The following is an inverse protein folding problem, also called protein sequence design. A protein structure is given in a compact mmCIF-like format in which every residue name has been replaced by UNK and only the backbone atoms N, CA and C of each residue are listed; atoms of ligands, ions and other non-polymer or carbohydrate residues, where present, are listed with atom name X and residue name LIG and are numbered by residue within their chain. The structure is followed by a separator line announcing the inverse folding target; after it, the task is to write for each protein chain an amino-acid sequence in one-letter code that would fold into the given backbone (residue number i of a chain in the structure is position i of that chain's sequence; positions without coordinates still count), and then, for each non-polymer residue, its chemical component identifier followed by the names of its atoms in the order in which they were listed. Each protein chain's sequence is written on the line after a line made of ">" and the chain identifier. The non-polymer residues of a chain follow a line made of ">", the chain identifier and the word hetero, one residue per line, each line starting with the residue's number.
data_IF_438019851488
#
_entry.id   IF_438019851488
#
_cell.length_a   1.000
_cell.length_b   1.000
_cell.length_c   1.000
_cell.angle_alpha   90.00
_cell.angle_beta   90.00
_cell.angle_gamma   90.00
#
_symmetry.space_group_name_H-M   'P 1'
#
loop_
_entity.id
_entity.type
_entity.pdbx_description
1 polymer ?
#
# COMPACT_ATOMS: atom_id res chain seq x y z
N UNK A 1 -17.12 7.69 32.78
CA UNK A 1 -15.61 8.39 32.73
C UNK A 1 -15.70 8.05 31.36
N UNK A 2 -15.68 7.07 30.59
CA UNK A 2 -15.22 7.16 29.05
C UNK A 2 -16.15 7.34 28.44
N UNK A 3 -15.28 7.85 27.01
CA UNK A 3 -16.25 8.67 25.89
C UNK A 3 -16.73 7.63 24.96
N UNK A 4 -18.02 8.22 24.46
CA UNK A 4 -18.46 7.43 23.31
C UNK A 4 -18.74 8.14 22.18
N UNK A 5 -17.87 8.34 21.34
CA UNK A 5 -18.17 8.91 19.76
C UNK A 5 -18.67 8.38 19.04
N UNK A 6 -19.81 9.34 18.26
CA UNK A 6 -20.76 8.87 17.45
C UNK A 6 -20.91 9.87 15.94
N UNK A 7 -20.95 8.77 14.91
CA UNK A 7 -20.82 9.62 13.30
C UNK A 7 -19.69 10.21 13.11
N UNK A 8 -18.89 9.50 13.60
CA UNK A 8 -17.47 9.79 13.35
C UNK A 8 -16.39 10.74 14.07
N UNK A 9 -17.25 10.87 14.86
CA UNK A 9 -16.38 11.64 16.22
C UNK A 9 -16.94 13.19 15.81
N UNK A 10 -18.05 13.25 15.30
CA UNK A 10 -18.85 15.03 15.19
C UNK A 10 -20.00 14.85 16.57
N UNK A 11 -20.19 13.62 17.26
CA UNK A 11 -20.80 13.93 18.40
C UNK A 11 -19.76 13.47 19.43
N UNK A 12 -19.93 13.43 20.79
CA UNK A 12 -19.54 13.44 21.63
C UNK A 12 -20.01 13.01 23.42
N UNK A 13 -20.41 11.76 23.44
CA UNK A 13 -21.15 11.77 24.93
C UNK A 13 -20.18 11.19 25.96
N UNK A 14 -20.49 11.36 27.66
CA UNK A 14 -19.54 11.00 28.29
C UNK A 14 -20.38 9.75 29.14
N UNK A 15 -19.41 8.35 29.35
CA UNK A 15 -20.74 7.74 30.27
C UNK A 15 -20.60 8.30 32.16
N UNK A 16 -22.07 8.24 32.55
CA UNK A 16 -22.36 8.74 33.37
C UNK A 16 -22.19 7.56 34.22
N UNK A 17 -22.98 6.41 34.16
CA UNK A 17 -23.45 5.47 34.86
C UNK A 17 -24.49 4.13 34.08
N UNK A 18 -24.04 2.76 34.51
CA UNK A 18 -23.78 1.34 34.05
C UNK A 18 -25.68 1.75 35.05
N UNK A 19 -26.68 1.55 34.14
CA UNK A 19 -28.06 1.19 34.68
C UNK A 19 -28.14 -0.09 35.02
N UNK A 20 -29.27 -0.59 35.57
CA UNK A 20 -29.55 -2.35 36.36
C UNK A 20 -30.31 -2.89 34.73
N UNK A 21 -30.51 -2.41 33.69
CA UNK A 21 -30.63 -2.88 32.60
C UNK A 21 -30.01 -3.21 31.91
N UNK A 22 -28.88 -2.64 32.08
CA UNK A 22 -27.51 -2.71 30.80
C UNK A 22 -27.24 -1.44 30.00
N UNK A 23 -28.61 -0.87 30.29
CA UNK A 23 -28.54 0.83 29.35
C UNK A 23 -27.39 1.30 29.89
N UNK A 24 -26.70 2.05 29.00
CA UNK A 24 -25.74 3.11 29.66
C UNK A 24 -25.85 4.72 29.33
N UNK A 25 -25.98 5.14 30.96
CA UNK A 25 -26.41 6.96 30.83
C UNK A 25 -25.50 7.25 30.42
N UNK A 26 -25.61 8.10 29.66
CA UNK A 26 -24.30 9.16 28.92
C UNK A 26 -25.03 10.92 29.31
N UNK A 27 -23.97 11.66 29.58
CA UNK A 27 -24.00 12.93 29.15
C UNK A 27 -23.69 13.59 28.11
N UNK A 28 -23.75 14.02 27.18
CA UNK A 28 -23.44 14.87 25.67
C UNK A 28 -22.59 16.15 26.48
N UNK A 29 -21.37 16.02 25.52
CA UNK A 29 -20.29 16.78 25.79
C UNK A 29 -19.79 17.14 24.22
N UNK A 30 -20.31 17.01 23.78
CA UNK A 30 -20.69 17.81 21.82
C UNK A 30 -22.41 16.70 21.31
N UNK A 31 -22.95 17.81 21.03
CA UNK A 31 -23.86 17.36 20.39
C UNK A 31 -24.72 17.59 18.91
N UNK A 32 -25.57 17.11 18.48
CA UNK A 32 -25.47 17.24 17.10
C UNK A 32 -27.27 16.32 16.03
N UNK A 33 -27.00 16.25 15.22
CA UNK A 33 -27.88 15.28 14.82
C UNK A 33 -28.01 14.32 14.31
N UNK A 34 -28.29 13.25 15.63
CA UNK A 34 -28.29 11.67 14.59
C UNK A 34 -28.96 11.29 13.82
N UNK A 35 -28.83 10.53 12.81
CA UNK A 35 -29.39 9.50 12.05
C UNK A 35 -29.66 8.21 12.26
N UNK A 36 -30.32 7.52 11.27
CA UNK A 36 -30.32 6.01 11.96
C UNK A 36 -29.18 5.59 11.09
N UNK A 37 -28.66 4.30 12.03
CA UNK A 37 -27.53 3.81 11.63
C UNK A 37 -25.54 4.65 11.45
N UNK A 38 -25.57 5.50 12.13
CA UNK A 38 -24.52 6.19 12.83
C UNK A 38 -23.47 5.24 13.53
N UNK A 39 -22.14 4.82 13.28
CA UNK A 39 -20.98 4.39 13.86
C UNK A 39 -21.19 5.15 15.13
N UNK A 40 -20.56 4.22 16.16
CA UNK A 40 -19.83 4.46 17.28
C UNK A 40 -18.67 4.13 17.68
N UNK A 41 -18.03 4.74 18.16
CA UNK A 41 -16.25 4.59 18.78
C UNK A 41 -16.39 4.59 19.99
N UNK A 42 -15.51 3.78 20.48
CA UNK A 42 -15.21 3.67 22.31
C UNK A 42 -14.03 3.45 22.46
N UNK A 43 -12.99 4.85 22.17
CA UNK A 43 -12.17 5.10 22.39
C UNK A 43 -11.19 4.72 23.46
N UNK A 44 -11.43 4.54 24.61
CA UNK A 44 -11.15 4.42 26.00
C UNK A 44 -11.64 2.28 26.54
N UNK A 45 -12.24 2.32 25.38
CA UNK A 45 -12.63 0.42 25.75
C UNK A 45 -12.19 -0.28 24.44
N UNK A 46 -11.60 -1.60 25.78
CA UNK A 46 -10.99 -2.65 24.97
C UNK A 46 -12.39 -3.29 24.24
N UNK A 47 -12.51 -3.74 23.13
CA UNK A 47 -13.76 -3.81 22.24
C UNK A 47 -13.23 -5.47 22.17
N UNK A 48 -13.77 -6.31 22.71
CA UNK A 48 -14.44 -7.66 22.49
C UNK A 48 -14.42 -8.27 21.20
N UNK A 49 -14.67 -7.91 20.13
CA UNK A 49 -15.33 -8.00 18.99
C UNK A 49 -14.28 -8.91 18.04
N UNK A 50 -14.21 -9.96 17.49
CA UNK A 50 -13.45 -10.70 16.21
C UNK A 50 -12.99 -9.65 15.90
N UNK A 51 -11.65 -9.95 14.90
CA UNK A 51 -11.12 -9.29 13.83
C UNK A 51 -11.83 -9.53 12.46
N UNK A 52 -12.71 -10.56 12.32
CA UNK A 52 -13.39 -10.84 11.03
C UNK A 52 -14.69 -11.48 11.89
N UNK A 53 -15.78 -11.43 11.08
CA UNK A 53 -17.00 -11.33 11.43
C UNK A 53 -17.72 -12.38 10.73
N UNK A 54 -18.89 -12.80 11.19
CA UNK A 54 -19.84 -13.81 10.17
C UNK A 54 -19.60 -13.59 9.06
N UNK A 55 -19.98 -12.40 8.80
CA UNK A 55 -20.53 -11.34 7.58
C UNK A 55 -18.86 -11.37 7.14
N UNK A 56 -18.08 -11.21 7.26
CA UNK A 56 -16.74 -10.95 6.74
C UNK A 56 -15.98 -12.29 6.48
N UNK A 57 -16.37 -13.62 7.03
CA UNK A 57 -16.36 -14.92 6.34
C UNK A 57 -16.60 -15.13 4.97
N UNK A 58 -18.26 -14.72 4.91
CA UNK A 58 -19.09 -15.20 3.77
C UNK A 58 -18.14 -14.11 2.91
N UNK A 59 -18.03 -12.86 3.37
CA UNK A 59 -17.26 -12.09 2.36
C UNK A 59 -16.22 -12.39 1.61
N UNK A 60 -15.30 -13.17 2.52
CA UNK A 60 -13.94 -13.92 2.32
C UNK A 60 -13.97 -14.97 1.46
N UNK A 61 -15.03 -15.84 1.70
CA UNK A 61 -15.49 -16.79 1.03
C UNK A 61 -15.51 -16.49 -0.79
N UNK A 62 -16.37 -15.29 -1.19
CA UNK A 62 -16.93 -14.94 -2.60
C UNK A 62 -15.11 -13.95 -2.79
N UNK A 63 -14.23 -13.49 -2.16
CA UNK A 63 -13.26 -12.79 -2.85
C UNK A 63 -12.30 -13.61 -3.04
N UNK A 64 -11.92 -15.42 -2.36
CA UNK A 64 -11.68 -16.40 -2.97
C UNK A 64 -11.54 -17.03 -3.93
N UNK A 65 -13.59 -17.28 -4.09
CA UNK A 65 -14.07 -17.64 -5.32
C UNK A 65 -13.79 -16.72 -6.49
N UNK A 66 -14.22 -15.44 -6.25
CA UNK A 66 -13.58 -14.39 -7.47
C UNK A 66 -12.07 -13.90 -7.77
N UNK A 67 -11.03 -14.62 -7.08
CA UNK A 67 -9.88 -14.65 -6.85
C UNK A 67 -9.30 -13.44 -7.09
N UNK A 68 -9.86 -12.72 -6.27
CA UNK A 68 -9.56 -11.10 -6.03
C UNK A 68 -8.16 -11.31 -5.62
N UNK A 69 -7.37 -10.18 -6.47
CA UNK A 69 -5.79 -10.04 -6.06
C UNK A 69 -5.56 -9.23 -4.62
N UNK A 70 -6.34 -8.55 -3.91
CA UNK A 70 -5.92 -7.70 -2.59
C UNK A 70 -7.48 -8.38 -1.76
N UNK A 71 -7.27 -8.27 -0.38
CA UNK A 71 -8.38 -7.83 0.61
C UNK A 71 -7.42 -6.97 1.63
N UNK A 72 -8.23 -6.55 2.32
CA UNK A 72 -8.21 -5.58 2.97
C UNK A 72 -9.28 -5.65 4.00
N UNK A 73 -8.26 -6.25 5.66
CA UNK A 73 -8.56 -6.30 6.86
C UNK A 73 -9.11 -4.77 7.47
N UNK A 74 -9.94 -4.42 7.95
CA UNK A 74 -10.74 -3.72 8.97
C UNK A 74 -10.66 -3.93 10.41
N UNK A 75 -10.16 -3.18 11.22
CA UNK A 75 -10.06 -3.09 12.84
C UNK A 75 -9.17 -4.30 13.01
N UNK A 76 -7.80 -4.22 12.04
CA UNK A 76 -6.54 -4.96 12.77
C UNK A 76 -6.07 -3.87 14.21
N UNK A 77 -5.67 -4.78 15.05
CA UNK A 77 -5.44 -4.48 15.96
C UNK A 77 -3.80 -5.45 16.76
N UNK A 78 -3.93 -6.52 16.43
CA UNK A 78 -3.33 -7.56 16.69
C UNK A 78 -2.03 -8.15 15.46
N UNK A 79 -0.82 -8.46 15.48
CA UNK A 79 -0.78 -9.31 14.46
C UNK A 79 -1.36 -10.70 14.00
N UNK A 80 -2.03 -11.23 15.08
CA UNK A 80 -2.78 -12.35 15.04
C UNK A 80 -3.89 -12.23 14.16
N UNK A 81 -4.41 -11.22 13.91
CA UNK A 81 -5.64 -11.30 12.60
C UNK A 81 -5.10 -11.27 11.41
N UNK A 82 -4.53 -10.42 11.18
CA UNK A 82 -3.45 -11.00 9.75
C UNK A 82 -3.06 -12.51 9.59
N UNK A 83 -2.52 -12.87 10.70
CA UNK A 83 -2.52 -14.85 10.44
C UNK A 83 -3.41 -15.48 10.56
N UNK A 84 -4.51 -15.02 11.00
CA UNK A 84 -6.29 -15.53 10.72
C UNK A 84 -6.25 -15.87 9.53
N UNK A 85 -6.70 -14.35 8.76
CA UNK A 85 -6.84 -14.19 7.83
C UNK A 85 -5.87 -15.23 6.69
N UNK A 86 -4.18 -14.76 6.55
CA UNK A 86 -3.81 -15.34 5.79
C UNK A 86 -3.87 -16.70 6.16
N UNK A 87 -4.18 -17.79 7.47
CA UNK A 87 -4.25 -18.97 6.96
C UNK A 87 -5.63 -19.72 6.21
N UNK A 88 -6.69 -18.85 6.41
CA UNK A 88 -7.64 -19.57 5.52
C UNK A 88 -7.31 -18.99 4.25
N UNK A 89 -6.73 -17.59 3.71
CA UNK A 89 -6.62 -18.05 2.31
C UNK A 89 -5.86 -19.43 1.91
N UNK A 90 -5.03 -19.59 2.93
CA UNK A 90 -3.61 -20.57 2.54
C UNK A 90 -4.26 -22.13 2.36
N UNK A 91 -4.92 -22.34 3.14
CA UNK A 91 -6.35 -23.46 3.12
C UNK A 91 -7.24 -23.63 2.38
N UNK A 92 -7.18 -22.70 1.21
CA UNK A 92 -8.11 -22.49 0.15
C UNK A 92 -7.23 -22.31 -1.27
N UNK A 93 -5.99 -22.11 -0.80
CA UNK A 93 -4.75 -22.21 -1.81
C UNK A 93 -4.44 -20.81 -2.42
N UNK A 94 -5.53 -19.83 -2.09
CA UNK A 94 -5.81 -18.24 -2.37
C UNK A 94 -4.42 -17.66 -3.05
N UNK A 95 -4.35 -16.90 -3.67
CA UNK A 95 -3.14 -15.90 -4.54
C UNK A 95 -3.60 -14.56 -3.90
N UNK A 96 -4.54 -14.24 -2.87
CA UNK A 96 -4.89 -13.15 -2.80
C UNK A 96 -3.79 -12.42 -1.73
N UNK A 97 -3.78 -10.88 -1.29
CA UNK A 97 -2.93 -10.60 -0.94
C UNK A 97 -3.35 -9.80 0.33
N UNK A 98 -2.73 -9.62 1.87
CA UNK A 98 -3.52 -8.66 2.57
C UNK A 98 -2.97 -7.21 2.75
N UNK A 99 -4.09 -6.56 3.07
CA UNK A 99 -3.88 -4.86 3.35
C UNK A 99 -4.10 -5.14 4.56
N UNK A 100 -3.32 -4.68 6.06
CA UNK A 100 -4.09 -4.06 6.97
C UNK A 100 -4.13 -2.69 6.95
N UNK A 101 -5.28 -2.52 7.26
CA UNK A 101 -6.17 -1.73 7.71
C UNK A 101 -6.11 -0.86 9.02
N UNK A 102 -5.15 0.49 9.47
CA UNK A 102 -4.65 0.66 10.72
C UNK A 102 -5.48 1.30 11.44
N UNK A 103 -6.50 1.59 11.83
CA UNK A 103 -7.43 2.00 12.32
C UNK A 103 -7.09 2.32 13.57
N UNK A 104 -6.63 1.40 14.11
CA UNK A 104 -7.24 1.41 16.23
C UNK A 104 -5.99 1.56 16.78
N UNK A 105 -5.95 2.50 17.87
CA UNK A 105 -4.36 2.86 18.30
C UNK A 105 -3.51 1.33 18.75
N UNK A 106 -4.03 0.01 19.12
CA UNK A 106 -3.41 -1.11 19.25
C UNK A 106 -2.63 -0.76 18.22
N UNK A 107 -3.36 -1.01 17.19
CA UNK A 107 -2.24 -1.67 15.90
C UNK A 107 -0.70 -0.57 16.24
N UNK A 108 -0.82 0.69 16.30
CA UNK A 108 0.56 1.36 16.81
C UNK A 108 1.29 0.70 17.31
N UNK A 109 1.01 0.08 18.31
CA UNK A 109 1.52 -0.49 19.37
C UNK A 109 2.79 -1.42 19.04
N UNK A 110 1.78 -2.44 18.13
CA UNK A 110 2.70 -3.74 17.26
C UNK A 110 3.39 -3.36 15.77
N UNK A 111 3.05 -2.00 15.27
CA UNK A 111 3.07 -2.07 14.13
C UNK A 111 4.20 -2.73 13.29
N UNK A 112 5.36 -2.76 13.68
CA UNK A 112 6.50 -3.36 13.35
C UNK A 112 6.29 -4.72 12.59
N UNK A 113 5.83 -5.75 13.43
CA UNK A 113 5.04 -7.04 13.00
C UNK A 113 3.56 -7.28 12.43
N UNK A 114 2.81 -6.03 12.80
CA UNK A 114 1.73 -6.48 11.65
C UNK A 114 2.58 -5.74 10.13
N UNK A 115 3.09 -4.90 10.00
CA UNK A 115 4.00 -4.74 8.44
C UNK A 115 4.65 -5.87 8.08
N UNK A 116 4.98 -6.72 9.06
CA UNK A 116 5.82 -7.87 8.33
C UNK A 116 4.99 -9.18 8.29
N UNK A 117 3.85 -9.10 8.53
CA UNK A 117 2.94 -9.66 8.60
C UNK A 117 2.20 -10.57 7.40
N UNK A 118 1.71 -8.79 6.99
CA UNK A 118 0.72 -8.11 5.71
C UNK A 118 1.74 -8.39 4.68
N UNK A 119 0.38 -8.28 3.71
CA UNK A 119 1.40 -7.86 2.32
C UNK A 119 1.43 -6.14 1.85
N UNK A 120 0.86 -5.49 2.85
CA UNK A 120 1.10 -3.88 2.24
C UNK A 120 -0.19 -3.56 3.61
N UNK A 121 0.07 -2.12 3.79
CA UNK A 121 -0.64 -1.54 4.69
C UNK A 121 -1.76 -0.39 4.24
N UNK A 122 -2.90 0.42 5.09
CA UNK A 122 -3.72 1.12 4.81
C UNK A 122 -3.63 2.16 6.08
N UNK A 123 -3.19 3.35 5.66
CA UNK A 123 -3.31 4.75 6.67
C UNK A 123 -4.64 5.15 6.40
N UNK A 124 -5.59 4.60 7.52
CA UNK A 124 -6.92 4.79 7.34
C UNK A 124 -7.36 6.56 8.47
N UNK A 125 -6.96 7.68 7.68
CA UNK A 125 -7.05 8.68 8.66
C UNK A 125 -8.35 8.96 9.38
N UNK A 126 -9.31 8.58 8.37
CA UNK A 126 -10.90 9.43 8.91
C UNK A 126 -11.09 8.07 10.29
N UNK A 127 -10.56 6.94 10.14
CA UNK A 127 -10.57 6.25 11.47
C UNK A 127 -10.12 6.26 12.59
N UNK A 128 -8.58 6.38 12.29
CA UNK A 128 -7.71 6.79 13.39
C UNK A 128 -7.70 8.04 13.99
N UNK A 129 -8.39 8.92 12.90
CA UNK A 129 -8.44 10.66 13.99
C UNK A 129 -9.42 10.36 14.93
N UNK A 130 -10.73 9.83 14.74
CA UNK A 130 -11.73 9.76 15.46
C UNK A 130 -11.43 8.53 16.81
N UNK A 131 -10.68 8.01 16.89
CA UNK A 131 -9.69 7.48 17.83
C UNK A 131 -8.46 8.17 18.89
N UNK A 132 -7.91 9.02 17.96
CA UNK A 132 -6.48 9.70 18.01
C UNK A 132 -6.66 11.13 18.10
N UNK A 133 -5.97 11.65 19.08
CA UNK A 133 -5.93 13.00 18.46
C UNK A 133 -5.27 13.39 17.29
N UNK A 134 -6.56 14.39 16.46
CA UNK A 134 -6.42 14.83 15.40
C UNK A 134 -4.84 15.62 14.96
N UNK A 135 -4.48 15.59 15.60
CA UNK A 135 -2.66 16.53 15.65
C UNK A 135 -1.54 15.46 15.38
N UNK A 136 -1.51 14.17 16.25
CA UNK A 136 -1.12 13.45 15.99
C UNK A 136 -1.23 12.31 14.84
N UNK A 137 -2.05 12.40 13.78
CA UNK A 137 -2.18 11.86 13.09
C UNK A 137 -1.15 12.22 11.56
N UNK A 138 -0.52 13.13 11.15
CA UNK A 138 0.00 13.33 10.14
C UNK A 138 1.98 13.11 10.48
N UNK A 139 2.01 12.67 12.07
CA UNK A 139 3.02 12.26 12.58
C UNK A 139 3.06 10.55 12.50
N UNK A 140 1.70 10.07 12.68
CA UNK A 140 1.86 8.64 12.37
C UNK A 140 1.85 8.42 11.03
N UNK A 141 0.92 8.88 9.90
CA UNK A 141 0.99 8.61 8.80
C UNK A 141 2.67 8.44 8.40
N UNK A 142 3.05 9.10 8.44
CA UNK A 142 4.51 9.70 8.53
C UNK A 142 5.33 8.45 8.73
N UNK A 143 4.98 7.89 10.04
CA UNK A 143 6.11 6.90 10.89
C UNK A 143 5.82 5.82 9.66
N UNK A 144 4.79 5.88 9.59
CA UNK A 144 3.64 4.21 8.83
C UNK A 144 4.56 4.03 7.26
N UNK A 145 4.34 5.26 6.57
CA UNK A 145 4.86 5.08 5.21
C UNK A 145 6.61 4.82 5.24
N UNK A 146 7.31 5.47 6.32
CA UNK A 146 8.84 5.26 6.50
C UNK A 146 9.17 3.39 6.78
N UNK A 147 8.05 2.98 8.16
CA UNK A 147 8.37 1.45 8.25
C UNK A 147 7.99 0.62 7.30
N UNK A 148 6.95 0.94 5.97
CA UNK A 148 6.65 0.20 5.08
C UNK A 148 7.69 0.11 3.78
N UNK A 149 8.28 1.57 3.50
CA UNK A 149 9.60 1.35 2.75
C UNK A 149 10.65 0.77 3.07
N UNK A 150 11.15 0.68 4.78
CA UNK A 150 12.03 0.21 5.08
C UNK A 150 11.95 -1.86 4.72
N UNK A 151 10.46 -2.26 5.02
CA UNK A 151 10.05 -3.35 4.97
C UNK A 151 10.09 -3.78 3.32
N UNK A 152 9.90 -2.78 2.64
CA UNK A 152 9.15 -3.04 1.44
C UNK A 152 7.56 -3.40 0.96
N UNK A 153 7.03 -2.70 1.83
CA UNK A 153 5.08 -3.21 2.15
C UNK A 153 5.14 -2.17 1.22
N UNK A 154 4.13 -1.88 -0.05
CA UNK A 154 2.96 -1.43 -0.39
C UNK A 154 2.17 -0.50 0.52
N UNK A 155 2.41 0.73 0.86
CA UNK A 155 1.49 1.50 1.48
C UNK A 155 0.35 2.84 1.19
N UNK A 156 -0.55 2.40 1.62
CA UNK A 156 -1.57 3.39 0.69
C UNK A 156 -1.98 4.54 1.96
N UNK A 157 -2.52 5.33 1.30
CA UNK A 157 -3.13 6.43 2.26
C UNK A 157 -4.48 6.61 2.12
N UNK A 158 -5.29 6.97 2.69
CA UNK A 158 -6.64 6.26 2.48
C UNK A 158 -7.76 7.56 3.43
N UNK A 159 -8.33 7.62 2.88
CA UNK A 159 -9.74 9.14 3.37
C UNK A 159 -9.37 9.77 3.48
N UNK A 160 -10.28 10.90 3.33
CA UNK A 160 -10.20 12.33 3.65
C UNK A 160 -9.07 13.03 2.90
N UNK A 161 -8.89 12.35 1.28
CA UNK A 161 -7.86 12.44 0.27
C UNK A 161 -8.45 13.73 -0.80
N UNK A 162 -9.75 13.74 -1.20
CA UNK A 162 -10.34 15.06 -1.99
C UNK A 162 -11.67 15.21 -1.64
N UNK A 163 -12.07 15.01 -0.35
CA UNK A 163 -13.76 14.84 -0.11
C UNK A 163 -14.70 15.78 -0.41
N UNK A 164 -13.87 16.78 -0.61
CA UNK A 164 -15.08 17.90 -0.98
C UNK A 164 -15.38 17.66 -2.40
N UNK A 165 -14.91 17.30 -3.66
CA UNK A 165 -15.27 16.80 -4.45
C UNK A 165 -16.35 15.74 -5.32
N UNK A 166 -16.95 14.98 -3.63
CA UNK A 166 -18.00 14.67 -3.97
C UNK A 166 -19.02 15.43 -4.48
N UNK A 167 -19.11 16.35 -3.88
CA UNK A 167 -20.44 17.43 -4.64
C UNK A 167 -19.72 18.43 -5.56
N UNK A 168 -17.97 18.94 -5.06
CA UNK A 168 -17.54 20.25 -5.88
C UNK A 168 -16.82 19.22 -6.99
N UNK A 169 -16.39 20.27 -8.39
CA UNK A 169 -15.55 20.02 -9.27
C UNK A 169 -14.38 20.49 -9.09
N UNK A 170 -14.01 20.85 -7.40
CA UNK A 170 -12.51 21.33 -7.23
C UNK A 170 -12.18 21.32 -5.82
N UNK A 171 -11.15 20.61 -5.72
CA UNK A 171 -10.59 20.55 -4.34
C UNK A 171 -10.53 21.72 -3.13
N UNK A 172 -10.52 21.44 -2.40
CA UNK A 172 -10.25 22.31 -1.06
C UNK A 172 -8.65 22.92 -1.43
N UNK A 173 -8.18 23.61 -0.75
CA UNK A 173 -6.00 24.10 -0.93
C UNK A 173 -5.43 23.01 -0.17
N UNK A 174 -6.02 22.68 1.39
CA UNK A 174 -5.79 21.81 2.36
C UNK A 174 -5.72 20.44 1.44
N UNK A 175 -6.74 19.89 1.27
CA UNK A 175 -7.26 18.48 0.32
C UNK A 175 -5.66 18.61 -0.78
N UNK A 176 -5.79 19.27 -1.57
CA UNK A 176 -4.09 19.21 -2.47
C UNK A 176 -3.31 19.19 -1.60
N UNK A 177 -2.92 19.77 -0.55
CA UNK A 177 -1.91 20.13 -0.06
C UNK A 177 -1.74 18.94 0.77
N UNK A 178 -2.36 17.65 1.21
CA UNK A 178 -2.62 16.64 2.15
C UNK A 178 -1.88 15.90 1.18
N UNK A 179 -2.95 15.77 -0.17
CA UNK A 179 -2.61 14.41 -1.59
C UNK A 179 -1.20 15.02 -1.92
N UNK A 180 -0.51 16.20 -1.88
CA UNK A 180 0.67 16.38 -2.25
C UNK A 180 1.74 15.52 -1.25
N UNK A 181 1.85 16.07 -0.33
CA UNK A 181 1.99 15.40 1.25
C UNK A 181 2.18 14.01 1.17
N UNK A 182 0.97 13.30 1.08
CA UNK A 182 1.41 11.54 1.22
C UNK A 182 2.48 11.39 0.30
N UNK A 183 2.20 11.84 -1.02
CA UNK A 183 3.11 11.55 -2.36
C UNK A 183 4.53 12.00 -1.69
N UNK A 184 5.13 13.26 -1.23
CA UNK A 184 6.25 13.38 -0.85
C UNK A 184 6.82 12.20 0.22
N UNK A 185 6.13 11.93 1.40
CA UNK A 185 6.19 11.21 2.52
C UNK A 185 6.86 10.06 2.22
N UNK A 186 6.24 9.73 0.70
CA UNK A 186 6.37 8.20 -0.02
C UNK A 186 5.60 7.32 0.00
N UNK A 187 4.17 7.65 0.20
CA UNK A 187 3.29 6.31 -0.11
C UNK A 187 3.16 5.93 -1.67
N UNK A 188 2.74 4.45 -1.63
CA UNK A 188 2.42 3.81 -2.95
C UNK A 188 1.47 4.03 -3.73
N UNK A 189 0.31 4.34 -2.83
CA UNK A 189 -0.39 4.99 -3.23
C UNK A 189 -1.59 5.76 -3.01
N UNK A 190 -2.72 6.10 -3.11
CA UNK A 190 -3.78 7.01 -2.45
C UNK A 190 -5.18 7.20 -2.96
N UNK A 191 -5.92 6.74 -2.00
CA UNK A 191 -7.05 6.21 -2.14
C UNK A 191 -8.46 7.48 -1.96
N UNK A 192 -9.09 7.07 -3.43
CA UNK A 192 -10.53 7.81 -3.23
C UNK A 192 -11.69 6.87 -2.60
N UNK A 193 -12.39 7.48 -2.24
CA UNK A 193 -13.72 6.68 -1.25
C UNK A 193 -14.82 7.06 -2.00
N UNK A 194 -15.88 8.34 -0.95
CA UNK A 194 -16.94 8.33 -1.55
C UNK A 194 -16.84 9.22 -3.06
N UNK A 195 -15.67 9.79 -3.24
CA UNK A 195 -15.64 11.07 -4.48
C UNK A 195 -15.60 10.05 -5.52
N UNK A 196 -15.34 8.90 -5.68
CA UNK A 196 -15.41 8.33 -6.51
C UNK A 196 -16.76 7.02 -6.66
N UNK A 197 -17.17 6.46 -5.27
CA UNK A 197 -18.16 5.66 -5.54
C UNK A 197 -19.78 6.22 -5.21
N UNK A 198 -19.78 7.72 -4.74
CA UNK A 198 -20.86 8.11 -4.71
C UNK A 198 -21.26 9.65 -4.96
N UNK A 199 -20.20 10.21 -5.49
CA UNK A 199 -19.70 11.47 -5.85
C UNK A 199 -20.35 12.03 -7.36
N UNK A 200 -20.71 12.73 -7.23
CA UNK A 200 -21.09 13.59 -8.64
C UNK A 200 -20.20 13.56 -9.85
N UNK A 201 -18.73 13.84 -9.90
CA UNK A 201 -17.60 13.75 -10.42
C UNK A 201 -16.44 12.87 -10.45
N UNK A 202 -16.44 11.70 -10.54
CA UNK A 202 -15.64 10.40 -10.27
C UNK A 202 -14.80 10.44 -11.62
N UNK A 203 -14.58 10.85 -12.55
CA UNK A 203 -13.65 10.66 -13.90
C UNK A 203 -12.60 11.83 -13.13
N UNK A 204 -13.52 13.67 -12.72
CA UNK A 204 -12.51 14.59 -12.61
C UNK A 204 -11.68 14.39 -11.35
N UNK A 205 -12.34 13.80 -10.38
CA UNK A 205 -11.45 13.33 -9.39
C UNK A 205 -10.05 12.82 -9.66
N UNK A 206 -10.53 11.52 -10.42
CA UNK A 206 -8.93 11.01 -10.32
C UNK A 206 -8.00 11.73 -11.82
N UNK A 207 -8.70 12.46 -12.44
CA UNK A 207 -8.07 13.27 -13.24
C UNK A 207 -7.24 14.61 -12.56
N UNK A 208 -7.52 15.12 -11.38
CA UNK A 208 -7.15 15.81 -10.82
C UNK A 208 -6.24 14.95 -9.84
N UNK A 209 -6.64 13.79 -8.96
CA UNK A 209 -5.57 13.21 -7.85
C UNK A 209 -4.48 13.02 -8.97
N UNK A 210 -4.09 12.25 -10.27
CA UNK A 210 -3.32 12.48 -11.02
C UNK A 210 -2.16 13.37 -11.46
N UNK A 211 -3.06 14.40 -11.43
CA UNK A 211 -2.17 15.91 -11.88
C UNK A 211 -1.24 16.16 -10.93
N UNK A 212 -1.75 16.15 -9.32
CA UNK A 212 -0.85 16.40 -8.52
C UNK A 212 -0.16 15.69 -8.58
N UNK A 213 -0.77 14.51 -8.20
CA UNK A 213 1.07 13.11 -8.12
C UNK A 213 1.61 13.36 -9.31
N UNK A 214 1.80 13.76 -10.44
CA UNK A 214 2.85 14.30 -11.36
C UNK A 214 3.30 15.13 -11.23
N UNK A 215 2.62 16.54 -10.89
CA UNK A 215 3.17 17.52 -10.26
C UNK A 215 4.29 17.64 -9.15
N UNK A 216 3.74 16.69 -8.22
CA UNK A 216 4.29 16.82 -6.86
C UNK A 216 5.72 15.63 -7.37
N UNK A 217 5.71 14.59 -8.06
CA UNK A 217 6.88 14.07 -8.75
C UNK A 217 7.80 14.16 -9.40
N UNK A 218 7.13 15.25 -10.47
CA UNK A 218 8.58 16.21 -11.40
C UNK A 218 9.54 17.18 -10.29
N UNK A 219 9.13 17.65 -9.46
CA UNK A 219 9.61 18.67 -9.03
C UNK A 219 10.27 18.72 -7.44
N UNK A 220 10.01 18.11 -6.79
CA UNK A 220 10.41 17.85 -5.03
C UNK A 220 10.44 16.35 -4.69
N UNK A 221 9.76 15.61 -5.45
CA UNK A 221 10.52 14.14 -4.95
C UNK A 221 11.45 13.36 -4.86
N UNK A 222 11.84 12.50 -3.37
CA UNK A 222 12.89 12.01 -3.04
C UNK A 222 13.10 10.34 -3.86
N UNK A 223 13.51 10.75 -5.18
CA UNK A 223 13.84 9.32 -5.73
C UNK A 223 15.35 8.92 -5.32
N UNK A 224 15.43 7.61 -5.51
CA UNK A 224 17.02 6.92 -5.42
C UNK A 224 17.32 7.16 -4.10
N UNK A 225 16.38 6.54 -3.25
CA UNK A 225 16.60 6.23 -1.57
C UNK A 225 17.29 4.95 -0.91
N UNK A 226 18.37 4.54 -2.08
CA UNK A 226 18.90 3.56 -1.88
C UNK A 226 20.04 4.10 -0.51
N UNK A 227 20.60 5.31 -0.48
CA UNK A 227 21.32 6.12 0.61
C UNK A 227 20.64 5.84 1.77
N UNK A 228 19.26 5.71 1.99
CA UNK A 228 18.58 5.82 3.42
C UNK A 228 18.28 3.73 3.49
N UNK A 229 17.78 3.80 2.33
CA UNK A 229 17.51 2.14 2.79
C UNK A 229 18.09 0.76 2.47
N UNK A 230 19.18 1.25 3.20
CA UNK A 230 20.68 0.05 2.96
C UNK A 230 20.07 -1.32 3.78
N UNK A 231 20.49 -2.40 2.42
CA UNK A 231 20.48 -3.67 2.98
C UNK A 231 20.65 -4.26 4.56
N UNK A 232 20.28 -5.04 5.14
CA UNK A 232 20.57 -5.44 6.56
C UNK A 232 20.72 -6.57 6.77
N UNK A 233 22.31 -6.44 7.25
CA UNK A 233 23.17 -8.23 7.03
C UNK A 233 22.44 -8.89 7.43
N UNK A 234 21.77 -8.89 8.99
CA UNK A 234 20.77 -10.10 9.31
C UNK A 234 19.55 -10.58 8.29
N UNK A 235 19.54 -9.62 7.28
CA UNK A 235 17.75 -10.11 6.89
C UNK A 235 18.04 -11.12 6.18
N UNK A 236 17.41 -12.47 6.24
CA UNK A 236 17.17 -13.52 5.72
C UNK A 236 17.44 -13.92 3.88
N UNK A 237 17.03 -12.73 3.32
CA UNK A 237 17.16 -11.95 1.70
C UNK A 237 17.79 -11.43 1.53
N UNK A 238 19.40 -11.25 2.27
CA UNK A 238 20.19 -10.04 2.12
C UNK A 238 21.09 -9.92 0.67
N UNK A 239 21.69 -11.52 0.38
CA UNK A 239 22.31 -11.26 -1.27
C UNK A 239 20.86 -10.71 -2.05
N UNK A 240 19.78 -10.83 -1.92
CA UNK A 240 18.82 -10.22 -2.67
C UNK A 240 18.27 -8.94 -2.60
N UNK A 241 19.00 -8.46 -1.12
CA UNK A 241 18.50 -7.00 -1.34
C UNK A 241 19.64 -6.53 -1.65
N UNK A 242 20.68 -6.77 -1.46
CA UNK A 242 21.91 -6.07 -1.75
C UNK A 242 21.92 -6.06 -3.41
N UNK A 243 21.85 -7.13 -4.03
CA UNK A 243 21.62 -6.83 -5.69
C UNK A 243 20.61 -6.03 -6.03
N UNK A 244 19.70 -6.14 -5.47
CA UNK A 244 18.17 -5.04 -5.45
C UNK A 244 18.78 -3.79 -5.02
N UNK A 245 19.13 -3.52 -3.93
CA UNK A 245 19.97 -2.26 -3.60
C UNK A 245 20.95 -1.50 -4.87
N UNK A 246 21.96 -2.34 -5.11
CA UNK A 246 22.97 -2.07 -6.55
C UNK A 246 22.43 -1.58 -7.83
N UNK A 247 21.64 -2.31 -7.72
CA UNK A 247 20.38 -2.82 -9.11
C UNK A 247 19.96 -0.93 -9.37
N UNK A 248 19.08 -0.58 -8.16
CA UNK A 248 18.45 1.10 -8.13
C UNK A 248 19.87 2.09 -7.87
N UNK A 249 21.21 1.62 -7.32
CA UNK A 249 22.55 2.70 -7.10
C UNK A 249 22.70 2.85 -8.81
N UNK A 250 22.73 1.67 -9.56
CA UNK A 250 23.92 1.41 -10.90
C UNK A 250 22.87 2.17 -12.12
N UNK A 251 21.14 2.12 -12.10
CA UNK A 251 20.36 3.12 -12.75
C UNK A 251 20.78 4.57 -12.47
N UNK A 252 20.64 4.52 -11.64
CA UNK A 252 21.05 5.97 -11.02
C UNK A 252 22.41 6.63 -11.77
N UNK A 253 23.71 5.80 -11.25
CA UNK A 253 24.65 6.32 -11.39
C UNK A 253 25.07 6.06 -13.08
N UNK A 254 24.58 5.33 -13.62
CA UNK A 254 24.29 5.18 -15.21
C UNK A 254 23.51 5.86 -15.69
N UNK A 255 22.38 6.58 -14.99
CA UNK A 255 21.32 7.67 -16.32
C UNK A 255 20.70 6.12 -16.80
N UNK A 256 20.52 5.79 -16.30
CA UNK A 256 19.70 4.00 -17.31
C UNK A 256 18.13 4.70 -16.86
N UNK A 257 17.91 4.36 -18.65
CA UNK A 257 16.36 4.65 -18.97
C UNK A 257 15.48 3.80 -18.83
N UNK A 258 16.02 2.48 -18.27
CA UNK A 258 15.03 1.49 -17.88
C UNK A 258 15.69 0.91 -16.69
N UNK A 259 15.08 0.59 -15.26
CA UNK A 259 15.64 -0.72 -14.60
C UNK A 259 14.32 -1.43 -14.79
N UNK A 260 14.61 -2.96 -15.04
CA UNK A 260 13.96 -4.43 -15.49
C UNK A 260 14.24 -5.36 -14.62
N UNK A 261 13.23 -5.81 -13.92
CA UNK A 261 12.84 -6.78 -12.76
C UNK A 261 12.21 -7.96 -13.03
N UNK A 262 12.59 -9.45 -13.10
CA UNK A 262 11.47 -10.27 -13.34
C UNK A 262 11.25 -10.57 -11.54
N UNK A 263 10.07 -11.33 -11.27
CA UNK A 263 9.65 -11.83 -10.32
C UNK A 263 8.87 -12.94 -10.20
N UNK A 264 8.65 -14.06 -9.32
CA UNK A 264 7.20 -14.74 -8.86
C UNK A 264 7.01 -14.96 -7.52
N UNK A 265 7.32 -14.19 -6.39
CA UNK A 265 6.56 -14.16 -5.44
C UNK A 265 6.06 -12.64 -5.44
N UNK A 266 6.54 -11.43 -5.99
CA UNK A 266 6.73 -10.26 -6.13
C UNK A 266 7.87 -9.66 -5.19
N UNK A 267 8.62 -10.66 -4.56
CA UNK A 267 9.91 -9.98 -4.08
C UNK A 267 10.56 -8.13 -4.70
N UNK A 268 11.46 -9.05 -5.25
CA UNK A 268 12.12 -8.15 -6.17
C UNK A 268 11.81 -6.61 -6.89
N UNK A 269 9.83 -6.70 -7.18
CA UNK A 269 9.37 -5.49 -7.68
C UNK A 269 9.46 -4.82 -6.31
N UNK A 270 8.29 -5.32 -5.16
CA UNK A 270 8.39 -4.44 -4.18
C UNK A 270 9.80 -3.96 -3.37
N UNK A 271 10.64 -4.64 -3.50
CA UNK A 271 12.12 -3.98 -3.31
C UNK A 271 12.78 -2.90 -4.22
N UNK A 272 12.74 -3.36 -5.29
CA UNK A 272 13.06 -2.19 -6.12
C UNK A 272 12.33 -1.16 -6.48
N UNK A 273 10.95 -0.90 -6.26
CA UNK A 273 9.74 0.10 -6.04
C UNK A 273 10.27 0.88 -4.55
N UNK A 274 10.77 -0.03 -3.24
CA UNK A 274 10.89 0.80 -1.73
C UNK A 274 11.80 1.92 -2.02
N UNK A 275 12.96 1.65 -3.19
CA UNK A 275 13.86 2.17 -3.17
C UNK A 275 13.78 3.62 -4.20
N UNK A 276 12.32 3.88 -4.35
CA UNK A 276 11.84 4.88 -5.62
C UNK A 276 12.87 4.96 -7.18
N UNK A 277 13.34 4.20 -7.53
CA UNK A 277 14.53 4.59 -8.92
C UNK A 277 13.84 5.75 -9.39
N UNK A 278 14.52 6.62 -9.76
CA UNK A 278 13.97 7.42 -10.85
C UNK A 278 13.99 7.10 -12.23
N UNK A 279 14.95 6.17 -13.08
CA UNK A 279 14.31 5.08 -14.13
C UNK A 279 13.26 4.26 -13.78
N UNK A 280 12.78 4.78 -15.11
CA UNK A 280 11.32 3.60 -15.52
C UNK A 280 11.23 2.20 -14.96
N UNK A 281 10.67 2.04 -13.64
CA UNK A 281 10.77 0.56 -13.47
C UNK A 281 9.81 -0.60 -14.10
N UNK A 282 10.77 -1.77 -14.93
CA UNK A 282 9.38 -2.51 -15.92
C UNK A 282 9.27 -3.61 -15.14
N UNK A 283 8.38 -4.79 -14.57
CA UNK A 283 8.73 -5.88 -13.99
C UNK A 283 8.12 -6.91 -14.57
N UNK A 284 8.71 -7.85 -14.88
CA UNK A 284 8.00 -9.22 -15.52
C UNK A 284 7.64 -10.01 -15.11
N UNK A 285 6.56 -10.88 -14.92
CA UNK A 285 6.31 -11.74 -13.94
C UNK A 285 5.44 -13.03 -14.64
N UNK A 286 5.65 -14.40 -14.64
CA UNK A 286 5.10 -15.66 -15.40
C UNK A 286 3.20 -15.67 -14.07
N UNK A 287 3.21 -14.80 -12.75
CA UNK A 287 2.17 -15.01 -12.10
C UNK A 287 1.28 -13.98 -12.68
N UNK A 288 0.25 -14.72 -13.13
CA UNK A 288 -0.78 -13.31 -13.80
C UNK A 288 -1.37 -12.52 -12.96
N UNK A 289 -2.25 -13.53 -11.13
CA UNK A 289 -2.30 -12.77 -10.34
C UNK A 289 -1.48 -11.30 -9.80
N UNK A 290 0.35 -11.88 -10.10
CA UNK A 290 0.65 -10.61 -9.45
C UNK A 290 1.31 -9.50 -10.63
N UNK A 291 0.77 -9.70 -11.30
CA UNK A 291 0.48 -8.58 -12.46
C UNK A 291 -0.40 -7.53 -11.99
N UNK A 292 -1.85 -7.79 -11.45
CA UNK A 292 -2.18 -7.02 -10.78
C UNK A 292 -2.13 -6.23 -9.45
N UNK A 293 -1.61 -6.96 -8.71
CA UNK A 293 -1.33 -6.38 -7.40
C UNK A 293 0.28 -6.09 -7.47
N UNK A 294 0.95 -5.97 -8.35
CA UNK A 294 1.96 -4.76 -8.64
C UNK A 294 1.79 -3.65 -8.71
N UNK A 295 0.22 -3.56 -9.45
CA UNK A 295 -0.07 -2.45 -9.95
C UNK A 295 -0.08 -1.44 -8.54
N UNK A 296 -0.34 -1.81 -7.68
CA UNK A 296 -0.43 -1.32 -6.24
C UNK A 296 0.88 -0.94 -5.75
N UNK A 297 1.97 -0.79 -6.45
CA UNK A 297 3.33 -0.76 -5.99
C UNK A 297 4.11 0.81 -6.72
N UNK A 298 5.01 1.43 -6.08
CA UNK A 298 4.97 3.03 -6.29
C UNK A 298 6.25 2.52 -7.56
N UNK A 299 5.88 3.28 -8.48
CA UNK A 299 6.43 3.14 -9.93
C UNK A 299 7.08 2.17 -10.78
N UNK A 300 6.03 1.10 -10.25
CA UNK A 300 6.12 -0.49 -10.81
C UNK A 300 4.86 -0.44 -12.34
N UNK A 301 5.17 -0.58 -13.27
CA UNK A 301 5.01 -1.06 -14.54
C UNK A 301 4.97 -2.86 -14.35
N UNK A 302 4.12 -3.28 -14.39
CA UNK A 302 4.09 -4.95 -14.69
C UNK A 302 3.84 -5.40 -15.54
N UNK A 303 4.16 -7.04 -16.07
CA UNK A 303 4.07 -7.74 -17.70
C UNK A 303 3.81 -8.81 -17.71
N UNK A 304 2.86 -9.25 -17.82
CA UNK A 304 3.21 -10.67 -17.76
C UNK A 304 4.10 -12.03 -18.74
N UNK A 305 4.79 -12.19 -18.18
CA UNK A 305 6.15 -13.05 -19.23
C UNK A 305 6.54 -14.73 -18.80
N UNK A 306 6.00 -15.75 -19.62
CA UNK A 306 5.94 -16.69 -18.87
C UNK A 306 7.48 -17.91 -19.26
N UNK A 307 8.15 -17.20 -20.36
CA UNK A 307 9.50 -17.86 -21.36
C UNK A 307 10.34 -18.24 -19.80
N UNK A 308 10.99 -19.88 -20.03
CA UNK A 308 12.12 -20.14 -18.80
C UNK A 308 12.85 -20.45 -19.69
N UNK A 309 14.11 -20.01 -20.72
CA UNK A 309 14.78 -20.59 -21.12
C UNK A 309 16.21 -19.89 -20.72
N UNK A 310 16.95 -19.58 -21.45
CA UNK A 310 18.45 -18.91 -20.95
C UNK A 310 17.82 -17.64 -20.24
N UNK A 311 18.99 -17.15 -19.13
CA UNK A 311 18.80 -15.74 -18.87
C UNK A 311 18.80 -14.78 -19.65
N UNK A 312 19.96 -14.88 -20.68
CA UNK A 312 19.88 -14.42 -21.89
C UNK A 312 18.95 -14.06 -22.83
N UNK A 313 18.64 -15.02 -23.43
CA UNK A 313 16.89 -15.30 -23.90
C UNK A 313 15.84 -14.65 -23.29
N UNK A 314 15.65 -14.44 -21.81
CA UNK A 314 14.79 -13.72 -21.26
C UNK A 314 15.14 -11.93 -21.09
N UNK A 315 16.26 -11.76 -20.98
CA UNK A 315 16.44 -10.46 -20.91
C UNK A 315 16.35 -9.94 -22.59
N UNK A 316 16.64 -10.43 -23.23
CA UNK A 316 16.34 -10.45 -24.85
C UNK A 316 14.74 -9.98 -25.26
N UNK A 317 14.73 -10.88 -24.97
CA UNK A 317 12.87 -10.98 -24.94
C UNK A 317 12.01 -9.88 -24.23
N UNK A 318 12.30 -9.66 -23.29
CA UNK A 318 12.02 -8.21 -22.08
C UNK A 318 12.09 -6.95 -22.61
N UNK A 319 13.71 -6.91 -23.29
CA UNK A 319 13.89 -5.74 -24.23
C UNK A 319 12.97 -5.32 -25.28
N UNK A 320 13.15 -6.38 -25.98
CA UNK A 320 12.20 -6.29 -27.45
C UNK A 320 10.44 -5.89 -27.07
N UNK A 321 9.95 -6.91 -25.77
CA UNK A 321 8.87 -6.26 -25.23
C UNK A 321 8.67 -4.49 -25.08
N UNK A 322 9.08 -4.29 -24.44
CA UNK A 322 9.89 -2.58 -24.21
C UNK A 322 10.03 -1.89 -25.56
N UNK A 323 10.86 -2.21 -26.19
CA UNK A 323 10.93 -1.62 -27.41
C UNK A 323 9.79 -1.72 -28.54
N UNK A 324 8.69 -2.83 -28.23
CA UNK A 324 7.91 -2.66 -29.29
C UNK A 324 6.56 -1.91 -28.49
N UNK A 325 6.39 -1.90 -27.81
CA UNK A 325 5.37 -0.79 -26.63
C UNK A 325 5.86 0.13 -26.78
N UNK A 326 7.06 1.29 -27.10
CA UNK A 326 7.63 2.44 -27.23
C UNK A 326 8.15 2.71 -25.57
N UNK A 327 8.55 1.98 -24.88
CA UNK A 327 8.84 2.27 -23.63
C UNK A 327 10.67 2.30 -23.68
N UNK A 328 11.60 1.86 -24.49
CA UNK A 328 12.49 1.97 -24.80
C UNK A 328 12.83 2.04 -26.17
N UNK A 329 14.08 2.34 -26.67
CA UNK A 329 14.27 2.91 -27.81
C UNK A 329 15.85 2.22 -28.21
N UNK A 330 16.47 1.79 -29.57
CA UNK A 330 17.80 1.76 -29.63
C UNK A 330 19.15 2.73 -29.19
N UNK A 331 20.15 2.29 -28.34
CA UNK A 331 20.76 3.35 -27.69
C UNK A 331 20.74 3.06 -26.35
N UNK A 332 19.41 3.39 -25.61
CA UNK A 332 18.99 3.70 -24.31
C UNK A 332 20.04 2.47 -23.25
N UNK A 333 20.06 2.35 -22.16
CA UNK A 333 20.59 2.01 -20.99
C UNK A 333 19.47 1.48 -20.37
N UNK A 334 19.92 -0.07 -20.01
CA UNK A 334 18.66 -1.06 -19.24
C UNK A 334 19.65 -1.66 -18.22
N UNK A 335 19.35 -1.42 -17.06
CA UNK A 335 19.67 -1.89 -15.71
C UNK A 335 18.81 -3.55 -15.48
N UNK A 336 19.51 -4.29 -15.81
CA UNK A 336 18.47 -5.75 -15.69
C UNK A 336 18.70 -6.61 -14.43
N UNK A 337 17.75 -6.73 -13.15
CA UNK A 337 17.90 -7.95 -12.18
C UNK A 337 17.45 -9.40 -12.50
N UNK A 338 17.94 -10.54 -12.33
CA UNK A 338 17.48 -11.70 -12.41
C UNK A 338 17.77 -12.80 -12.10
N UNK A 339 17.65 -13.95 -11.64
CA UNK A 339 17.91 -14.73 -11.07
C UNK A 339 18.49 -16.12 -12.05
N UNK A 340 19.93 -16.83 -11.51
CA UNK A 340 20.19 -17.74 -12.14
C UNK A 340 20.88 -19.16 -11.63
N UNK A 341 20.61 -20.33 -11.50
CA UNK A 341 19.56 -20.78 -12.35
C UNK A 341 18.66 -20.64 -12.49
N UNK A 342 17.79 -20.11 -14.07
CA UNK A 342 16.42 -19.80 -13.95
C UNK A 342 15.59 -20.99 -13.17
N UNK A 343 15.50 -22.56 -13.55
CA UNK A 343 14.66 -23.34 -13.09
C UNK A 343 14.74 -23.60 -11.93
N UNK A 344 15.62 -23.03 -10.67
CA UNK A 344 15.55 -23.28 -9.77
C UNK A 344 14.89 -21.92 -8.65
N UNK A 345 14.45 -21.15 -9.34
CA UNK A 345 14.09 -20.28 -9.30
C UNK A 345 14.10 -19.40 -7.52
N UNK A 346 15.57 -19.25 -7.66
CA UNK A 346 15.78 -18.49 -6.71
C UNK A 346 16.02 -17.28 -6.80
N UNK A 347 15.69 -16.76 -5.06
CA UNK A 347 16.24 -14.91 -5.21
C UNK A 347 16.88 -14.45 -6.10
N UNK A 348 16.47 -13.03 -6.53
CA UNK A 348 17.57 -12.65 -7.03
C UNK A 348 19.06 -12.26 -7.00
N UNK A 349 19.75 -12.72 -7.76
CA UNK A 349 21.06 -13.07 -7.52
C UNK A 349 22.16 -12.26 -8.73
N UNK A 350 21.47 -11.98 -10.06
CA UNK A 350 22.11 -11.08 -11.18
C UNK A 350 21.81 -9.74 -11.39
N UNK A 351 22.80 -9.19 -11.24
CA UNK A 351 22.82 -8.12 -12.24
C UNK A 351 23.28 -7.33 -13.28
N UNK A 352 22.63 -7.01 -14.90
CA UNK A 352 22.96 -7.11 -15.78
C UNK A 352 22.95 -5.70 -16.54
N UNK A 353 24.03 -4.70 -17.02
CA UNK A 353 23.78 -3.29 -17.79
C UNK A 353 23.60 -3.79 -19.69
N UNK A 354 22.57 -3.76 -20.11
CA UNK A 354 22.61 -3.64 -21.39
C UNK A 354 22.19 -2.88 -22.05
N UNK A 355 23.15 -2.46 -22.66
CA UNK A 355 22.63 -1.30 -24.00
C UNK A 355 21.75 -1.85 -25.57
N UNK A 356 20.58 -1.35 -25.43
CA UNK A 356 19.55 -1.95 -26.30
C UNK A 356 19.91 -1.48 -27.79
N UNK A 357 20.28 -2.33 -28.78
CA UNK A 357 20.78 -2.67 -30.08
C UNK A 357 19.39 -2.29 -31.19
#
# INVERSE_FOLDING_TARGET
>A
GNKIMIDDGKMEVQVVKIEKNNDVKVEVTMGGVISSKKGINLPDTKISLPALTEKDLIDLEFIIEQKLDWVALSFVRHVKDIVILRSKLTDKASKTKIIAKIEKPEALVNIRDIILESDGIMVARGDLGVELPVEQIPLIQKQLIKKCLHRAKPVIVATQMMESMIDRIKPNRSEITDVANAVLEGADAVMLSGETATGKHPVLVVETMRKIIMQVEKSDYRYNLEDELVPQPHSPSFISDAICYNACKLARDTNADALVGMTQSGYTAFMLSSYRPESPLYIFSKEKSLINQLSLSWGVRAFHYAEEESLDEILADEIQILKERGFIKPGDLVVNTGSTPVHLHLPTNVLKITKVE
#
